data_IF_300968351904
#
_entry.id   IF_300968351904
#
_cell.length_a   1.000
_cell.length_b   1.000
_cell.length_c   1.000
_cell.angle_alpha   90.00
_cell.angle_beta   90.00
_cell.angle_gamma   90.00
#
_symmetry.space_group_name_H-M   'P 1'
#
loop_
_entity.id
_entity.type
_entity.pdbx_description
1 polymer ?
#
# COMPACT_ATOMS: atom_id res chain seq x y z
N UNK A 1 -9.10 0.41 -16.76
CA UNK A 1 -8.45 1.50 -17.32
C UNK A 1 -7.94 1.65 -18.41
N UNK A 2 -7.45 3.08 -18.56
CA UNK A 2 -7.57 3.98 -19.92
C UNK A 2 -7.14 3.29 -20.82
N UNK A 3 -7.37 3.05 -22.00
CA UNK A 3 -7.61 2.47 -23.12
C UNK A 3 -6.14 2.85 -24.00
N UNK A 4 -5.65 4.44 -23.25
CA UNK A 4 -4.70 5.27 -24.15
C UNK A 4 -3.57 5.29 -23.39
N UNK A 5 -2.80 4.16 -23.04
CA UNK A 5 -1.83 4.02 -22.08
C UNK A 5 -0.56 3.53 -23.05
N UNK A 6 0.36 4.27 -23.52
CA UNK A 6 1.45 3.61 -24.82
C UNK A 6 2.00 2.64 -24.05
N UNK A 7 2.10 1.24 -25.27
CA UNK A 7 2.18 -0.34 -24.91
C UNK A 7 1.82 -1.58 -24.30
N UNK A 8 0.62 -0.60 -24.15
CA UNK A 8 -0.46 -2.27 -23.45
C UNK A 8 -1.29 -2.91 -24.77
N UNK A 9 -0.74 -2.44 -25.81
CA UNK A 9 -0.96 -3.45 -27.07
C UNK A 9 -0.04 -4.19 -27.30
N UNK A 10 0.91 -4.19 -26.29
CA UNK A 10 1.81 -5.37 -26.35
C UNK A 10 1.74 -6.15 -25.15
N UNK A 11 0.83 -5.99 -23.95
CA UNK A 11 0.48 -6.78 -22.73
C UNK A 11 -0.29 -7.96 -23.43
N UNK A 12 -0.93 -9.47 -23.34
CA UNK A 12 -1.77 -10.26 -23.70
C UNK A 12 -2.26 -10.55 -21.87
N UNK A 13 -3.73 -10.77 -21.45
CA UNK A 13 -3.63 -11.25 -19.95
C UNK A 13 -4.38 -12.76 -20.49
N UNK A 14 -4.25 -13.55 -19.46
CA UNK A 14 -4.56 -14.95 -19.08
C UNK A 14 -5.34 -14.86 -18.20
N UNK A 15 -6.64 -14.68 -17.72
CA UNK A 15 -7.20 -14.92 -16.55
C UNK A 15 -7.66 -16.30 -16.68
N UNK A 16 -7.37 -16.93 -15.30
CA UNK A 16 -7.82 -18.34 -14.87
C UNK A 16 -8.56 -18.46 -13.43
N UNK A 17 -9.67 -18.32 -14.11
CA UNK A 17 -10.77 -18.82 -13.36
C UNK A 17 -11.22 -20.44 -12.29
N UNK A 18 -11.38 -20.38 -10.98
CA UNK A 18 -11.58 -21.18 -10.37
C UNK A 18 -12.91 -21.91 -10.89
N UNK A 19 -12.99 -23.43 -10.65
CA UNK A 19 -14.64 -24.19 -10.62
C UNK A 19 -15.56 -23.23 -9.74
N UNK A 20 -16.63 -23.06 -10.31
CA UNK A 20 -17.95 -22.45 -9.61
C UNK A 20 -17.66 -21.06 -9.13
N UNK A 21 -17.07 -20.20 -9.94
CA UNK A 21 -16.58 -18.51 -9.91
C UNK A 21 -17.17 -18.10 -11.17
N UNK A 22 -17.48 -17.39 -11.26
CA UNK A 22 -17.75 -16.38 -12.53
C UNK A 22 -17.05 -15.48 -13.46
N UNK A 23 -16.29 -14.88 -14.09
CA UNK A 23 -16.04 -13.77 -13.93
C UNK A 23 -17.08 -12.79 -15.43
N UNK A 24 -17.21 -11.53 -14.17
CA UNK A 24 -17.81 -10.26 -15.03
C UNK A 24 -16.64 -9.67 -15.15
N UNK A 25 -16.55 -9.32 -16.62
CA UNK A 25 -15.50 -8.75 -17.09
C UNK A 25 -15.95 -7.66 -18.06
N UNK A 26 -16.26 -6.60 -17.95
CA UNK A 26 -16.16 -5.68 -18.98
C UNK A 26 -15.59 -5.01 -19.39
N UNK A 27 -15.22 -5.72 -20.87
CA UNK A 27 -13.71 -5.40 -22.21
C UNK A 27 -14.79 -4.88 -23.27
N UNK A 28 -13.73 -4.10 -23.61
CA UNK A 28 -14.13 -3.28 -25.02
C UNK A 28 -13.32 -4.87 -26.03
N UNK A 29 -13.80 -4.32 -27.06
CA UNK A 29 -13.22 -5.09 -28.58
C UNK A 29 -11.81 -5.32 -28.72
N UNK A 30 -11.22 -4.21 -28.01
CA UNK A 30 -9.33 -4.33 -28.45
C UNK A 30 -8.80 -5.47 -27.19
N UNK A 31 -9.08 -5.30 -25.79
CA UNK A 31 -8.66 -6.23 -25.09
C UNK A 31 -9.40 -7.86 -25.12
N UNK A 32 -10.63 -7.66 -25.08
CA UNK A 32 -11.15 -9.05 -25.77
C UNK A 32 -10.17 -9.76 -26.96
N UNK A 33 -9.55 -9.19 -27.80
CA UNK A 33 -8.88 -10.16 -28.54
C UNK A 33 -7.63 -10.46 -28.27
N UNK A 34 -6.69 -9.95 -26.90
CA UNK A 34 -5.95 -10.49 -26.16
C UNK A 34 -6.03 -10.54 -25.03
N UNK A 35 -7.56 -11.10 -24.72
CA UNK A 35 -7.75 -11.82 -23.49
C UNK A 35 -7.81 -13.47 -23.45
N UNK A 36 -7.22 -13.71 -23.42
CA UNK A 36 -7.35 -15.48 -22.86
C UNK A 36 -8.38 -15.90 -21.28
N UNK A 37 -9.38 -16.39 -21.06
CA UNK A 37 -9.65 -17.17 -19.92
C UNK A 37 -9.86 -18.45 -20.37
N UNK A 38 -9.30 -19.04 -18.88
CA UNK A 38 -9.04 -20.19 -18.74
C UNK A 38 -9.89 -20.91 -17.51
N UNK A 39 -10.99 -21.57 -17.70
CA UNK A 39 -11.66 -22.20 -16.33
C UNK A 39 -10.86 -23.61 -16.02
N UNK A 40 -11.03 -23.52 -14.62
CA UNK A 40 -10.47 -24.91 -14.45
C UNK A 40 -11.37 -25.67 -13.02
N UNK A 41 -11.00 -27.02 -13.40
CA UNK A 41 -11.92 -27.65 -12.18
C UNK A 41 -11.15 -28.94 -11.57
N UNK A 42 -9.63 -28.51 -11.19
CA UNK A 42 -8.73 -28.98 -9.93
C UNK A 42 -9.12 -28.07 -8.94
N UNK A 43 -8.46 -28.60 -8.00
CA UNK A 43 -7.89 -28.21 -6.66
C UNK A 43 -6.96 -27.80 -6.06
N UNK A 44 -6.02 -27.74 -6.89
CA UNK A 44 -4.25 -27.07 -6.57
C UNK A 44 -4.71 -26.02 -6.14
N UNK A 45 -3.51 -24.95 -5.30
CA UNK A 45 -3.69 -24.06 -4.94
C UNK A 45 -2.84 -23.61 -5.62
N UNK A 46 -2.77 -21.95 -5.85
CA UNK A 46 -1.99 -20.90 -5.57
C UNK A 46 -1.22 -21.06 -6.87
N UNK A 47 0.38 -22.03 -7.14
CA UNK A 47 1.34 -21.58 -7.90
C UNK A 47 0.86 -22.39 -9.29
N UNK A 48 0.03 -23.37 -9.21
CA UNK A 48 -1.04 -23.96 -9.66
C UNK A 48 -1.64 -23.45 -11.04
N UNK A 49 -2.24 -22.37 -10.89
CA UNK A 49 -2.83 -20.91 -11.63
C UNK A 49 -2.14 -20.58 -12.57
N UNK A 50 -0.49 -20.40 -12.15
CA UNK A 50 0.30 -20.05 -13.37
C UNK A 50 0.46 -20.83 -13.78
N UNK A 51 0.48 -22.70 -13.42
CA UNK A 51 0.94 -23.75 -14.55
C UNK A 51 -0.28 -23.52 -15.26
N UNK A 52 -1.30 -23.44 -15.49
CA UNK A 52 -2.65 -23.83 -16.25
C UNK A 52 -2.86 -22.28 -17.09
N UNK A 53 -2.14 -21.11 -16.86
CA UNK A 53 -2.33 -19.80 -17.74
C UNK A 53 -0.98 -19.78 -18.30
N UNK A 54 -0.21 -20.99 -17.99
CA UNK A 54 0.95 -20.93 -19.20
C UNK A 54 0.60 -22.05 -20.21
N UNK A 55 -0.26 -22.95 -19.77
CA UNK A 55 -0.18 -23.72 -20.44
C UNK A 55 -1.57 -23.50 -21.75
N UNK A 56 -2.16 -22.87 -21.18
CA UNK A 56 -3.20 -21.89 -22.41
C UNK A 56 -2.63 -20.89 -23.43
N UNK A 57 -1.63 -20.66 -23.37
CA UNK A 57 -0.19 -19.60 -24.24
C UNK A 57 0.52 -20.42 -24.66
N UNK A 58 1.27 -20.29 -25.83
CA UNK A 58 2.68 -20.38 -26.08
C UNK A 58 3.43 -19.91 -25.27
N UNK A 59 3.92 -20.16 -24.41
CA UNK A 59 4.89 -18.88 -23.41
C UNK A 59 6.03 -18.55 -24.32
N UNK A 60 6.56 -18.71 -25.03
CA UNK A 60 8.28 -18.82 -25.65
C UNK A 60 7.69 -17.87 -26.41
N UNK A 61 6.73 -16.96 -26.86
CA UNK A 61 6.70 -15.84 -27.71
C UNK A 61 6.52 -14.68 -26.23
N UNK A 62 6.61 -15.09 -25.52
CA UNK A 62 6.51 -13.73 -24.37
C UNK A 62 7.94 -13.34 -23.65
N UNK A 63 8.62 -12.70 -23.66
CA UNK A 63 9.83 -12.11 -22.75
C UNK A 63 10.01 -11.62 -21.68
N UNK A 64 8.56 -11.30 -21.06
CA UNK A 64 8.40 -11.50 -19.43
C UNK A 64 6.84 -11.70 -19.06
N UNK A 65 6.46 -12.30 -17.73
CA UNK A 65 5.58 -12.88 -17.16
C UNK A 65 5.37 -12.06 -16.01
N UNK A 66 4.09 -11.49 -15.91
CA UNK A 66 3.80 -11.07 -14.93
C UNK A 66 2.54 -11.52 -14.18
N UNK A 67 2.69 -12.00 -12.66
CA UNK A 67 1.48 -12.93 -12.17
C UNK A 67 0.97 -11.52 -11.31
N UNK A 68 -0.42 -11.95 -11.47
CA UNK A 68 -1.38 -10.85 -10.77
C UNK A 68 -2.46 -11.87 -9.59
N UNK A 69 -2.71 -12.04 -7.98
CA UNK A 69 -3.70 -12.97 -8.02
C UNK A 69 -4.39 -11.55 -7.41
N UNK A 70 -5.97 -12.63 -7.59
CA UNK A 70 -7.04 -11.99 -6.77
C UNK A 70 -7.68 -11.26 -5.88
N UNK A 71 -6.43 -11.26 -4.75
CA UNK A 71 -7.01 -10.69 -3.76
C UNK A 71 -6.30 -9.35 -3.61
N UNK A 72 -5.48 -8.62 -4.57
CA UNK A 72 -4.62 -7.39 -4.53
C UNK A 72 -5.72 -6.43 -5.75
N UNK A 73 -5.59 -5.60 -5.07
CA UNK A 73 -6.26 -4.14 -5.89
C UNK A 73 -5.12 -3.04 -6.26
N UNK A 74 -5.02 -2.07 -7.15
CA UNK A 74 -4.67 -1.78 -8.04
C UNK A 74 -4.55 -1.62 -9.48
N UNK A 75 -3.56 -1.75 -10.78
CA UNK A 75 -2.43 -0.85 -10.07
C UNK A 75 -2.64 0.35 -9.45
N UNK A 76 -2.20 1.27 -8.18
CA UNK A 76 -2.28 2.02 -7.94
C UNK A 76 -1.01 3.20 -8.39
N UNK A 77 -1.34 3.96 -9.54
CA UNK A 77 0.10 5.04 -10.15
C UNK A 77 -0.41 5.99 -9.95
N UNK A 78 0.67 7.04 -9.81
CA UNK A 78 0.28 8.53 -9.85
C UNK A 78 0.09 8.16 -11.26
N UNK A 79 -0.68 9.91 -11.71
CA UNK A 79 -1.20 10.13 -12.56
C UNK A 79 -0.21 10.93 -14.03
N UNK A 80 1.02 10.91 -13.32
CA UNK A 80 1.66 11.58 -14.09
C UNK A 80 2.40 9.94 -15.12
N UNK A 81 2.64 9.16 -13.89
CA UNK A 81 3.49 7.82 -14.84
C UNK A 81 2.62 7.06 -15.85
N UNK A 82 0.92 7.58 -15.29
CA UNK A 82 0.28 6.65 -16.70
C UNK A 82 0.57 7.37 -17.75
N UNK A 83 0.98 8.19 -18.26
CA UNK A 83 0.95 8.97 -19.67
C UNK A 83 2.04 8.23 -20.47
N UNK A 84 3.21 7.98 -19.18
CA UNK A 84 4.78 7.43 -20.15
C UNK A 84 4.47 5.99 -20.67
N UNK A 85 4.05 5.03 -20.09
CA UNK A 85 4.49 3.80 -19.99
C UNK A 85 3.35 2.92 -19.59
N UNK A 86 3.22 1.32 -20.10
CA UNK A 86 2.40 0.66 -19.47
C UNK A 86 2.51 0.08 -17.86
N UNK A 87 1.71 -0.44 -17.21
CA UNK A 87 2.03 -0.24 -15.28
C UNK A 87 2.98 -1.65 -15.56
N UNK A 88 3.22 -2.71 -16.47
CA UNK A 88 4.12 -3.94 -16.07
C UNK A 88 5.33 -3.41 -15.90
N UNK A 89 5.29 -2.06 -16.64
CA UNK A 89 7.07 -1.38 -16.70
C UNK A 89 7.45 -1.41 -15.75
N UNK A 90 6.46 -0.94 -14.63
CA UNK A 90 7.44 -0.64 -13.42
C UNK A 90 7.81 -1.89 -12.78
N UNK A 91 7.09 -3.40 -13.07
CA UNK A 91 8.15 -4.01 -12.42
C UNK A 91 8.91 -4.62 -13.50
N UNK A 92 8.93 -4.98 -14.83
CA UNK A 92 9.62 -5.75 -16.10
C UNK A 92 11.33 -4.86 -15.83
N UNK A 93 11.00 -3.46 -15.58
CA UNK A 93 12.15 -2.87 -15.73
C UNK A 93 13.10 -2.91 -14.73
N UNK A 94 12.75 -3.34 -13.59
CA UNK A 94 13.92 -4.39 -12.45
C UNK A 94 14.65 -5.22 -12.99
N UNK A 95 14.16 -6.07 -13.83
CA UNK A 95 14.56 -7.34 -14.87
C UNK A 95 15.73 -6.80 -15.21
N UNK A 96 16.76 -7.66 -15.06
CA UNK A 96 18.18 -7.67 -15.84
C UNK A 96 19.12 -8.89 -15.48
N UNK A 97 20.02 -9.03 -16.24
CA UNK A 97 21.06 -9.81 -16.23
C UNK A 97 21.02 -10.50 -14.82
N UNK A 98 21.11 -9.92 -13.86
CA UNK A 98 21.13 -10.63 -12.19
C UNK A 98 19.94 -10.56 -11.76
N UNK A 99 19.04 -9.83 -11.73
CA UNK A 99 17.59 -9.61 -11.05
C UNK A 99 16.74 -10.87 -11.92
N UNK A 100 16.10 -11.47 -11.17
CA UNK A 100 15.03 -12.73 -12.17
C UNK A 100 14.12 -12.47 -11.32
N UNK A 101 13.76 -12.10 -10.85
CA UNK A 101 12.07 -12.42 -9.50
C UNK A 101 12.10 -10.65 -9.31
N UNK A 102 11.11 -10.09 -9.57
CA UNK A 102 10.65 -8.78 -8.87
C UNK A 102 8.82 -8.88 -8.67
N UNK A 103 8.77 -8.34 -7.22
CA UNK A 103 7.39 -8.38 -7.33
C UNK A 103 7.23 -6.78 -6.37
N UNK A 104 5.60 -6.28 -6.01
CA UNK A 104 5.32 -5.18 -4.99
C UNK A 104 6.50 -5.18 -3.60
N UNK A 105 6.89 -6.43 -2.94
CA UNK A 105 7.38 -6.51 -1.66
C UNK A 105 8.41 -7.04 -1.56
N UNK A 106 9.28 -7.35 -0.30
CA UNK A 106 9.87 -8.46 0.04
C UNK A 106 9.29 -8.81 1.60
N UNK A 107 9.25 -9.71 1.98
CA UNK A 107 9.23 -10.69 2.99
C UNK A 107 10.26 -11.00 3.60
N UNK A 108 11.33 -11.52 4.87
CA UNK A 108 12.17 -12.23 4.80
C UNK A 108 11.82 -13.34 6.04
N UNK A 109 10.25 -13.87 6.31
CA UNK A 109 9.84 -14.69 7.06
C UNK A 109 9.05 -15.78 6.08
N UNK A 110 9.36 -17.09 5.98
CA UNK A 110 10.11 -17.83 6.89
C UNK A 110 11.82 -17.23 6.56
N UNK A 111 11.90 -17.26 5.50
CA UNK A 111 13.41 -16.51 4.22
C UNK A 111 12.78 -15.75 3.65
N UNK A 112 13.98 -14.87 2.94
CA UNK A 112 13.67 -13.69 2.07
C UNK A 112 12.78 -14.28 0.69
N UNK A 113 11.57 -13.39 0.61
CA UNK A 113 10.87 -13.78 -0.55
C UNK A 113 10.28 -12.58 -1.15
N UNK A 114 9.61 -12.39 -2.34
CA UNK A 114 9.07 -11.76 -3.23
C UNK A 114 7.84 -12.02 -2.81
N UNK A 115 7.12 -11.51 -2.23
CA UNK A 115 5.48 -11.54 -1.98
C UNK A 115 4.32 -12.11 -3.21
N UNK A 116 4.26 -13.44 -2.93
CA UNK A 116 3.81 -13.84 -4.73
C UNK A 116 2.18 -13.80 -4.68
N UNK A 117 1.59 -12.29 -4.53
CA UNK A 117 0.33 -11.90 -4.82
C UNK A 117 0.46 -11.30 -6.26
N UNK A 118 2.16 -10.67 -6.35
CA UNK A 118 2.35 -10.17 -8.01
C UNK A 118 3.71 -10.68 -8.04
N UNK A 119 4.08 -11.16 -9.07
CA UNK A 119 5.12 -11.34 -9.15
C UNK A 119 5.93 -10.86 -10.65
N UNK A 120 6.89 -10.51 -11.23
CA UNK A 120 7.38 -10.58 -12.48
C UNK A 120 8.86 -11.34 -12.50
N UNK A 121 8.52 -11.62 -14.15
CA UNK A 121 10.21 -12.34 -14.17
C UNK A 121 10.15 -12.41 -15.51
N UNK A 122 11.35 -12.86 -16.26
CA UNK A 122 11.62 -13.31 -17.88
C UNK A 122 11.67 -14.60 -18.13
N UNK A 123 11.81 -14.53 -19.21
CA UNK A 123 11.80 -15.80 -19.44
C UNK A 123 13.20 -16.84 -18.89
N UNK A 124 14.23 -16.50 -18.14
CA UNK A 124 15.55 -16.93 -17.51
C UNK A 124 14.79 -17.43 -16.35
N UNK A 125 14.23 -16.77 -15.62
CA UNK A 125 13.64 -16.48 -14.36
C UNK A 125 12.53 -17.51 -14.67
N UNK A 126 11.59 -17.38 -15.30
CA UNK A 126 10.65 -18.72 -15.55
C UNK A 126 10.80 -19.72 -15.89
N UNK A 127 11.92 -19.91 -16.25
CA UNK A 127 13.02 -21.72 -16.78
C UNK A 127 13.51 -22.63 -15.39
N UNK A 128 13.55 -21.31 -14.18
CA UNK A 128 13.83 -21.84 -12.84
C UNK A 128 12.99 -22.17 -12.53
N UNK A 129 12.24 -21.47 -12.40
CA UNK A 129 10.97 -21.90 -11.46
C UNK A 129 10.42 -23.08 -12.03
N UNK A 130 9.85 -23.28 -13.40
CA UNK A 130 9.61 -24.27 -14.36
C UNK A 130 10.54 -25.79 -13.36
N UNK A 131 11.37 -25.47 -13.70
CA UNK A 131 12.67 -27.01 -13.12
C UNK A 131 12.36 -26.88 -11.80
N UNK A 132 12.12 -26.12 -11.00
CA UNK A 132 11.90 -26.42 -9.46
C UNK A 132 10.57 -26.68 -8.91
N UNK A 133 9.94 -27.19 -10.06
CA UNK A 133 8.57 -27.22 -9.98
C UNK A 133 7.65 -26.37 -8.77
N UNK A 134 8.39 -24.68 -8.99
CA UNK A 134 7.18 -23.90 -8.18
C UNK A 134 5.57 -23.68 -8.21
N UNK A 135 5.39 -24.50 -9.34
CA UNK A 135 3.85 -24.15 -10.01
C UNK A 135 2.92 -25.76 -9.88
N UNK A 136 3.63 -26.21 -8.96
CA UNK A 136 3.42 -27.89 -8.95
C UNK A 136 2.07 -27.92 -8.17
N UNK A 137 1.25 -28.91 -8.67
CA UNK A 137 -0.13 -28.81 -8.11
C UNK A 137 -0.28 -29.19 -6.43
N UNK A 138 -0.53 -28.62 -5.87
CA UNK A 138 -0.77 -28.91 -4.25
C UNK A 138 -2.18 -28.59 -3.56
N UNK A 139 -2.66 -30.00 -3.12
CA UNK A 139 -4.25 -29.43 -2.42
C UNK A 139 -4.22 -28.58 -0.83
N UNK A 140 -3.10 -28.98 -0.74
CA UNK A 140 -2.42 -28.32 0.88
C UNK A 140 -2.03 -27.05 1.12
N UNK A 141 -2.90 -25.94 1.19
CA UNK A 141 -2.08 -24.71 1.64
C UNK A 141 -0.61 -24.35 1.78
N UNK A 142 -0.10 -25.07 3.03
CA UNK A 142 0.95 -24.94 3.33
C UNK A 142 2.22 -25.34 2.13
N UNK A 143 1.96 -26.54 1.37
CA UNK A 143 2.84 -26.83 0.71
C UNK A 143 2.79 -25.99 -0.47
N UNK A 144 1.14 -25.51 -0.76
CA UNK A 144 1.46 -24.24 -2.26
C UNK A 144 2.43 -23.23 -1.86
N UNK A 145 1.90 -22.55 -0.41
CA UNK A 145 2.45 -21.23 -0.06
C UNK A 145 4.05 -21.49 0.32
N UNK A 146 4.61 -22.65 0.58
CA UNK A 146 6.01 -23.25 0.69
C UNK A 146 7.03 -23.28 -0.77
N UNK A 147 6.26 -24.23 -1.90
CA UNK A 147 6.54 -24.33 -2.98
C UNK A 147 6.40 -23.09 -4.03
N UNK A 148 5.33 -22.26 -4.04
CA UNK A 148 5.42 -21.50 -4.75
C UNK A 148 5.53 -19.75 -4.27
N UNK A 149 5.45 -19.44 -2.92
CA UNK A 149 5.36 -17.96 -2.47
C UNK A 149 6.92 -18.12 -2.00
N UNK A 150 7.52 -18.82 -0.96
CA UNK A 150 8.93 -18.64 -0.71
C UNK A 150 9.49 -19.42 -1.39
N UNK A 151 9.17 -20.93 -1.63
CA UNK A 151 9.88 -21.61 -3.00
C UNK A 151 10.65 -21.24 -4.14
N UNK A 152 9.73 -19.94 -4.75
CA UNK A 152 9.58 -19.18 -6.23
C UNK A 152 11.45 -18.43 -6.12
N UNK A 153 11.30 -17.95 -4.89
CA UNK A 153 12.09 -16.23 -4.74
C UNK A 153 13.54 -17.39 -4.00
N UNK A 154 13.47 -18.66 -3.36
CA UNK A 154 14.71 -19.18 -2.95
C UNK A 154 15.40 -20.06 -4.48
N UNK A 155 14.00 -20.66 -4.96
CA UNK A 155 14.89 -21.10 -6.05
C UNK A 155 15.77 -20.08 -7.25
N UNK A 156 15.30 -19.03 -7.43
CA UNK A 156 15.54 -17.73 -8.17
C UNK A 156 17.08 -17.73 -7.30
N UNK A 157 17.55 -17.93 -6.45
CA UNK A 157 18.57 -17.36 -5.45
C UNK A 157 19.04 -18.52 -5.42
N UNK A 158 19.07 -19.70 -5.35
CA UNK A 158 19.97 -21.13 -5.68
C UNK A 158 20.38 -21.03 -6.81
N UNK A 159 19.55 -20.48 -7.92
CA UNK A 159 20.34 -20.50 -9.55
C UNK A 159 21.20 -19.72 -9.63
N UNK A 160 21.68 -18.66 -8.55
CA UNK A 160 22.60 -17.45 -8.50
C UNK A 160 22.12 -16.16 -8.47
N UNK A 161 20.82 -16.31 -9.20
CA UNK A 161 20.13 -14.71 -9.19
C UNK A 161 19.59 -13.77 -8.29
N UNK A 162 19.24 -12.56 -8.31
CA UNK A 162 18.52 -12.11 -7.06
C UNK A 162 17.61 -11.29 -6.99
N UNK A 163 16.79 -10.94 -6.39
CA UNK A 163 15.05 -10.60 -6.31
C UNK A 163 15.43 -9.00 -6.03
N UNK A 164 14.43 -8.32 -6.51
CA UNK A 164 13.81 -7.11 -6.44
C UNK A 164 12.09 -6.89 -5.90
N UNK A 165 12.27 -5.65 -5.28
CA UNK A 165 10.67 -5.43 -5.27
C UNK A 165 10.83 -3.59 -5.45
N UNK A 166 9.65 -3.37 -5.54
CA UNK A 166 9.35 -1.34 -5.58
C UNK A 166 9.89 -0.94 -4.88
N UNK A 167 10.14 -1.31 -3.58
CA UNK A 167 10.31 -0.92 -2.14
C UNK A 167 11.39 -0.03 -2.06
N UNK A 168 11.30 1.63 -1.94
CA UNK A 168 12.60 2.33 -2.19
C UNK A 168 13.98 2.07 -0.95
N UNK A 169 13.23 1.03 0.73
CA UNK A 169 14.20 0.86 0.95
C UNK A 169 14.75 -0.40 0.38
N UNK A 170 14.71 -0.89 -0.19
CA UNK A 170 15.27 -2.17 -0.84
C UNK A 170 16.02 -1.96 -2.27
N UNK A 171 15.74 -0.74 -2.63
CA UNK A 171 16.59 -0.36 -3.84
C UNK A 171 18.09 -0.55 -4.74
N UNK A 172 18.85 -0.55 -3.56
CA UNK A 172 20.38 -1.11 -3.68
C UNK A 172 20.50 -2.37 -3.18
N UNK A 173 19.65 -3.22 -2.61
CA UNK A 173 20.36 -4.22 -1.93
C UNK A 173 20.15 -5.45 -2.37
N UNK A 174 21.37 -6.46 -2.35
CA UNK A 174 21.37 -7.36 -3.10
C UNK A 174 20.92 -8.62 -2.44
N UNK A 175 19.85 -9.42 -2.77
CA UNK A 175 19.02 -10.44 -2.02
C UNK A 175 19.74 -11.63 -2.04
N UNK A 176 20.67 -12.09 -2.52
CA UNK A 176 21.77 -13.42 -2.02
C UNK A 176 22.79 -13.03 -1.14
N UNK A 177 22.90 -12.36 -0.34
CA UNK A 177 23.36 -11.56 0.79
C UNK A 177 22.82 -11.42 1.74
N UNK A 178 21.69 -10.77 1.94
CA UNK A 178 20.83 -10.43 2.80
C UNK A 178 19.90 -11.24 3.78
N UNK A 179 19.94 -10.63 4.77
CA UNK A 179 19.11 -11.68 5.93
C UNK A 179 17.99 -11.29 7.07
N UNK A 180 16.97 -11.33 7.69
CA UNK A 180 16.28 -10.29 8.42
C UNK A 180 15.59 -8.84 8.02
N UNK A 181 15.25 -8.79 6.84
CA UNK A 181 14.71 -7.18 6.24
C UNK A 181 13.45 -7.71 7.38
N UNK A 182 12.74 -5.93 7.22
CA UNK A 182 11.35 -5.58 7.93
C UNK A 182 11.62 -6.36 9.03
N UNK A 183 12.79 -6.67 9.94
CA UNK A 183 12.16 -7.85 11.37
C UNK A 183 11.80 -8.59 11.09
N UNK A 184 11.41 -9.34 10.26
CA UNK A 184 10.70 -10.62 9.92
C UNK A 184 9.61 -10.66 9.55
N UNK A 185 9.03 -9.03 10.05
CA UNK A 185 7.50 -8.88 10.09
C UNK A 185 6.98 -8.70 8.34
N UNK A 186 5.70 -9.59 8.08
CA UNK A 186 4.99 -9.17 7.34
C UNK A 186 4.76 -7.85 6.97
N UNK A 187 5.19 -7.08 5.57
CA UNK A 187 5.37 -5.80 4.98
C UNK A 187 3.74 -5.68 4.93
N UNK A 188 2.90 -5.85 4.76
CA UNK A 188 1.46 -6.01 4.83
C UNK A 188 1.25 -5.07 6.20
N UNK A 189 2.11 -5.36 7.34
CA UNK A 189 1.78 -4.85 8.93
C UNK A 189 1.25 -2.94 8.82
N UNK A 190 0.81 -2.32 9.00
CA UNK A 190 0.45 -0.84 9.53
C UNK A 190 2.02 -0.52 9.64
N UNK A 191 2.95 0.15 9.54
CA UNK A 191 3.78 0.85 10.09
C UNK A 191 5.34 -0.34 10.09
N UNK A 192 4.81 -1.48 10.12
CA UNK A 192 5.63 -2.51 9.74
C UNK A 192 7.16 -2.63 8.90
N UNK A 193 7.01 -1.16 8.00
CA UNK A 193 8.55 -1.14 7.74
C UNK A 193 9.17 0.10 7.98
N UNK A 194 10.11 -0.09 9.25
CA UNK A 194 10.65 0.79 9.51
C UNK A 194 9.86 1.93 9.99
N UNK A 195 8.70 2.02 10.81
CA UNK A 195 7.30 2.52 11.31
C UNK A 195 7.09 3.17 9.96
N UNK A 196 7.17 2.81 9.13
CA UNK A 196 6.17 3.22 7.53
C UNK A 196 4.91 2.08 7.36
N UNK A 197 3.84 2.28 6.75
CA UNK A 197 3.31 1.72 6.69
C UNK A 197 3.43 1.66 5.02
N UNK A 198 2.72 0.60 4.30
CA UNK A 198 2.71 0.14 2.62
C UNK A 198 2.14 1.66 2.06
N UNK A 199 3.01 2.65 0.88
CA UNK A 199 2.42 3.58 0.10
C UNK A 199 2.03 2.66 -1.48
N UNK A 200 0.29 2.13 -1.35
CA UNK A 200 0.24 2.20 -2.48
C UNK A 200 0.66 2.78 -4.11
N UNK A 201 1.05 3.99 -3.75
CA UNK A 201 2.27 4.95 -5.20
C UNK A 201 3.49 3.54 -5.50
N UNK A 202 3.56 3.45 -4.22
CA UNK A 202 5.24 3.26 -4.22
C UNK A 202 4.90 1.51 -4.73
N UNK A 203 4.35 0.98 -4.26
CA UNK A 203 4.66 -0.85 -4.56
C UNK A 203 3.10 -1.69 -5.60
N UNK A 204 2.44 -0.24 -6.18
CA UNK A 204 1.92 -0.66 -7.34
C UNK A 204 0.48 -1.49 -6.56
N UNK A 205 0.22 -3.03 -6.05
CA UNK A 205 -0.89 -3.54 -5.68
C UNK A 205 -0.54 -3.56 -4.79
N UNK A 206 -2.00 -3.79 -3.87
CA UNK A 206 -1.95 -4.07 -2.26
C UNK A 206 -3.02 -5.39 -1.96
N UNK A 207 -2.71 -6.23 -0.89
CA UNK A 207 -3.24 -7.12 -0.77
C UNK A 207 -4.58 -6.47 0.39
N UNK A 208 -6.06 -6.56 -0.17
CA UNK A 208 -7.18 -6.16 0.14
C UNK A 208 -7.83 -7.23 0.87
N UNK A 209 -6.97 -8.20 1.31
CA UNK A 209 -8.14 -9.46 2.32
C UNK A 209 -7.85 -9.07 4.03
N UNK A 210 -6.61 -8.82 4.07
CA UNK A 210 -6.27 -8.35 5.51
C UNK A 210 -6.41 -7.15 6.43
N UNK A 211 -7.42 -6.28 6.13
CA UNK A 211 -7.56 -4.82 6.98
C UNK A 211 -9.15 -4.85 7.18
N UNK A 212 -9.76 -4.83 7.73
CA UNK A 212 -10.71 -4.39 8.64
C UNK A 212 -11.42 -2.95 8.71
N UNK A 213 -10.01 -2.54 9.62
CA UNK A 213 -9.75 -1.11 9.95
C UNK A 213 -8.39 -0.47 10.08
N UNK A 214 -7.27 -0.04 9.24
CA UNK A 214 -6.57 0.47 8.70
C UNK A 214 -6.55 1.58 7.97
N UNK A 215 -5.47 2.70 8.21
CA UNK A 215 -5.37 3.83 7.00
C UNK A 215 -4.98 3.39 5.40
N UNK A 216 -4.08 2.13 5.40
CA UNK A 216 -3.67 1.37 4.77
C UNK A 216 -5.18 0.91 4.05
N UNK A 217 -6.21 0.22 4.57
CA UNK A 217 -7.63 -0.03 3.93
C UNK A 217 -8.42 0.77 3.39
N UNK A 218 -8.54 1.76 4.34
CA UNK A 218 -8.89 3.55 3.66
C UNK A 218 -8.83 3.74 2.52
N UNK A 219 -7.55 3.79 2.24
CA UNK A 219 -6.98 4.70 1.31
C UNK A 219 -7.34 3.48 0.03
N UNK A 220 -7.14 2.01 0.19
CA UNK A 220 -7.55 0.80 -0.63
C UNK A 220 -8.60 1.42 -1.48
N UNK A 221 -9.54 0.98 -0.17
CA UNK A 221 -10.50 1.32 -0.35
C UNK A 221 -11.42 2.50 -1.04
N UNK A 222 -10.80 4.09 -0.88
CA UNK A 222 -11.53 5.00 -1.41
C UNK A 222 -10.83 5.40 -2.86
N UNK A 223 -9.52 5.13 -2.96
CA UNK A 223 -8.49 4.99 -4.02
C UNK A 223 -9.20 4.56 -5.56
N UNK A 224 -9.72 3.05 -5.09
CA UNK A 224 -10.41 1.84 -5.53
C UNK A 224 -11.56 2.37 -6.65
N UNK A 225 -12.67 3.52 -5.50
CA UNK A 225 -13.60 3.85 -5.70
C UNK A 225 -13.16 5.44 -6.98
N UNK A 226 -12.49 5.81 -6.66
CA UNK A 226 -12.01 6.80 -7.29
C UNK A 226 -11.52 6.35 -8.93
N UNK A 227 -10.83 5.29 -8.73
CA UNK A 227 -10.16 4.28 -10.21
C UNK A 227 -11.40 3.98 -10.63
N UNK A 228 -12.41 3.66 -10.58
CA UNK A 228 -13.49 3.11 -11.41
C UNK A 228 -14.88 4.20 -10.89
N UNK A 229 -14.35 5.30 -11.12
CA UNK A 229 -15.77 6.28 -11.15
C UNK A 229 -16.85 6.32 -9.91
N UNK A 230 -16.99 5.55 -8.69
CA UNK A 230 -18.05 4.97 -8.07
C UNK A 230 -18.64 6.15 -7.00
N UNK A 231 -17.90 6.95 -6.79
CA UNK A 231 -17.54 8.52 -6.44
C UNK A 231 -18.17 9.66 -7.29
N UNK A 232 -18.82 10.05 -6.57
CA UNK A 232 -19.55 11.94 -6.80
C UNK A 232 -18.59 12.61 -6.72
N UNK A 233 -17.31 12.94 -7.52
CA UNK A 233 -16.57 13.91 -7.26
C UNK A 233 -16.59 15.56 -6.65
N UNK A 234 -18.03 15.39 -6.97
CA UNK A 234 -18.38 17.01 -6.64
C UNK A 234 -19.05 17.38 -5.12
N UNK A 235 -18.64 16.62 -4.01
CA UNK A 235 -19.70 16.10 -2.86
C UNK A 235 -18.70 16.90 -1.86
N UNK A 236 -17.44 16.80 -2.25
CA UNK A 236 -16.33 17.86 -1.61
C UNK A 236 -16.57 17.68 0.22
N UNK A 237 -16.16 16.52 0.28
CA UNK A 237 -16.84 16.04 1.81
C UNK A 237 -15.02 15.92 2.42
N UNK A 238 -14.15 17.03 2.63
CA UNK A 238 -13.07 17.10 2.90
C UNK A 238 -12.79 16.53 4.22
N UNK A 239 -13.72 16.38 4.88
CA UNK A 239 -13.79 15.56 5.96
C UNK A 239 -14.34 14.78 6.24
N UNK A 240 -14.70 13.70 6.62
CA UNK A 240 -15.78 12.66 7.28
C UNK A 240 -16.38 13.13 8.24
N UNK A 241 -17.62 13.30 8.37
CA UNK A 241 -18.54 13.92 9.61
C UNK A 241 -17.61 13.03 11.13
N UNK A 242 -17.29 12.08 11.34
CA UNK A 242 -16.47 11.31 12.34
C UNK A 242 -15.07 12.31 12.50
N UNK A 243 -14.50 12.68 11.82
CA UNK A 243 -12.65 13.00 11.82
C UNK A 243 -13.42 14.85 12.21
N UNK A 244 -14.10 15.56 11.92
CA UNK A 244 -14.68 16.78 12.28
C UNK A 244 -14.93 16.83 13.22
N UNK A 245 -15.88 15.70 13.92
CA UNK A 245 -16.58 15.74 15.27
C UNK A 245 -15.39 15.49 15.98
N UNK A 246 -14.58 14.21 15.61
CA UNK A 246 -13.35 14.08 17.26
C UNK A 246 -12.62 15.29 17.31
N UNK A 247 -12.12 15.80 16.35
CA UNK A 247 -11.77 17.25 16.82
C UNK A 247 -11.99 18.13 17.41
N UNK A 248 -13.27 18.37 17.28
CA UNK A 248 -14.15 19.31 17.98
C UNK A 248 -14.06 18.80 19.38
N UNK A 249 -14.93 17.42 19.49
CA UNK A 249 -14.54 16.59 20.75
C UNK A 249 -13.14 16.71 21.43
N UNK A 250 -12.04 16.43 21.09
CA UNK A 250 -10.60 16.72 21.61
C UNK A 250 -10.61 18.25 21.67
N UNK A 251 -10.83 19.24 21.11
CA UNK A 251 -10.59 20.46 21.31
C UNK A 251 -11.83 20.84 22.68
N UNK A 252 -13.06 20.44 22.87
CA UNK A 252 -13.69 20.77 23.76
C UNK A 252 -13.20 20.34 24.74
N UNK A 253 -12.77 18.99 25.40
CA UNK A 253 -11.98 18.23 26.02
C UNK A 253 -10.77 19.15 26.50
N UNK A 254 -10.08 19.89 25.77
CA UNK A 254 -9.08 20.47 26.07
C UNK A 254 -9.13 21.94 26.48
N UNK A 255 -10.27 22.32 26.27
CA UNK A 255 -10.87 23.82 26.99
C UNK A 255 -11.66 23.45 27.89
N UNK A 256 -12.56 22.49 28.20
CA UNK A 256 -12.94 22.16 29.46
C UNK A 256 -12.07 21.75 31.01
N UNK A 257 -10.80 21.05 30.38
CA UNK A 257 -9.92 20.74 31.32
C UNK A 257 -8.98 22.31 31.63
N UNK A 258 -8.55 22.80 30.55
CA UNK A 258 -7.95 24.27 31.01
C UNK A 258 -8.94 25.02 31.99
N UNK A 259 -10.32 25.06 31.77
CA UNK A 259 -11.19 25.75 32.43
C UNK A 259 -11.63 25.34 34.50
N UNK A 260 -11.20 24.01 34.47
CA UNK A 260 -11.20 22.79 35.40
C UNK A 260 -10.56 23.54 36.20
N UNK A 261 -8.95 23.68 35.38
CA UNK A 261 -8.03 23.95 35.97
C UNK A 261 -7.53 25.57 36.32
N UNK A 262 -8.00 26.31 35.95
CA UNK A 262 -7.80 27.70 35.84
C UNK A 262 -6.71 28.12 35.22
N UNK A 263 -6.49 27.55 34.13
CA UNK A 263 -5.48 27.60 32.98
C UNK A 263 -5.79 28.88 31.79
N UNK A 264 -4.98 29.96 31.42
CA UNK A 264 -5.41 30.67 30.81
C UNK A 264 -4.24 30.32 29.61
N UNK A 265 -5.00 30.61 28.75
CA UNK A 265 -4.25 30.39 27.23
C UNK A 265 -2.80 31.65 27.32
N UNK A 266 -1.48 30.95 26.90
CA UNK A 266 -0.32 31.46 26.65
C UNK A 266 -0.13 32.54 25.37
N UNK A 267 -0.84 33.66 24.89
CA UNK A 267 -1.14 34.25 23.88
C UNK A 267 0.18 34.36 23.22
N UNK A 268 1.20 34.86 24.90
CA UNK A 268 2.80 35.91 24.45
C UNK A 268 3.44 34.22 23.75
N UNK A 269 3.19 32.82 23.99
CA UNK A 269 4.06 32.19 24.00
C UNK A 269 3.49 31.74 22.51
N UNK A 270 2.19 31.67 22.29
CA UNK A 270 2.14 31.09 21.08
C UNK A 270 1.97 32.11 20.04
N UNK A 271 2.01 33.64 20.01
CA UNK A 271 2.47 34.44 19.00
C UNK A 271 3.78 33.99 19.07
N UNK A 272 4.83 33.38 19.54
CA UNK A 272 5.98 33.56 19.78
C UNK A 272 6.44 32.55 18.93
N UNK A 273 5.91 31.41 18.98
CA UNK A 273 6.01 30.10 18.17
C UNK A 273 5.54 30.08 16.77
N UNK A 274 4.44 31.00 16.91
CA UNK A 274 3.64 31.72 15.78
C UNK A 274 3.86 32.15 14.38
N UNK A 275 4.53 32.72 14.28
CA UNK A 275 5.28 34.36 13.89
C UNK A 275 4.60 34.57 12.55
N UNK A 276 3.97 33.93 11.66
CA UNK A 276 3.04 33.67 10.75
C UNK A 276 1.38 34.75 10.72
N UNK A 277 1.17 34.63 12.41
CA UNK A 277 0.56 35.18 12.79
C UNK A 277 0.22 36.64 13.73
N UNK A 278 1.35 37.68 13.12
CA UNK A 278 1.78 38.32 13.46
C UNK A 278 0.51 39.54 12.85
N UNK A 279 0.12 38.89 11.86
CA UNK A 279 -0.98 39.90 10.86
C UNK A 279 -1.87 39.94 11.68
N UNK A 280 -2.16 39.71 12.62
CA UNK A 280 -3.24 39.83 13.97
C UNK A 280 -3.21 40.74 14.60
N UNK A 281 -2.36 40.93 14.40
CA UNK A 281 -1.87 42.48 15.55
C UNK A 281 -1.47 41.88 17.13
N UNK A 282 -1.20 40.39 17.61
CA UNK A 282 -1.15 40.44 18.90
C UNK A 282 -2.39 40.68 19.59
N UNK A 283 -3.40 40.43 19.04
CA UNK A 283 -4.65 40.42 19.91
C UNK A 283 -5.27 39.15 20.52
N UNK A 284 -5.14 39.16 21.78
CA UNK A 284 -5.06 38.00 22.35
C UNK A 284 -6.53 37.29 22.38
N UNK A 285 -7.55 37.88 21.99
CA UNK A 285 -8.57 37.24 21.44
C UNK A 285 -8.59 36.46 20.26
N UNK A 286 -7.91 37.62 19.23
CA UNK A 286 -7.73 36.65 18.18
C UNK A 286 -7.05 35.24 18.00
N UNK A 287 -6.30 35.83 18.72
CA UNK A 287 -5.07 34.24 18.58
C UNK A 287 -5.25 33.18 19.87
N UNK A 288 -6.23 33.31 20.00
CA UNK A 288 -7.15 32.21 20.98
C UNK A 288 -8.37 31.39 20.03
N UNK A 289 -9.22 32.72 19.27
CA UNK A 289 -9.98 32.03 18.27
C UNK A 289 -8.86 31.71 16.97
N UNK A 290 -8.00 32.02 16.80
CA UNK A 290 -6.76 31.10 15.85
C UNK A 290 -6.55 29.97 16.17
N UNK A 291 -6.32 29.80 17.35
CA UNK A 291 -6.18 28.42 18.11
C UNK A 291 -6.96 27.41 17.63
N UNK A 292 -8.25 27.94 18.16
CA UNK A 292 -9.42 27.10 18.27
C UNK A 292 -10.29 26.78 17.17
N UNK A 293 -9.46 27.59 15.85
CA UNK A 293 -10.43 27.54 14.45
C UNK A 293 -9.23 26.35 14.39
N UNK A 294 -7.83 26.59 13.82
CA UNK A 294 -7.12 26.25 13.03
C UNK A 294 -5.84 25.65 13.85
N UNK A 295 -5.54 26.69 14.87
CA UNK A 295 -4.07 25.62 15.40
C UNK A 295 -4.30 24.63 15.99
N UNK A 296 -4.97 24.35 16.74
CA UNK A 296 -5.49 23.06 17.48
C UNK A 296 -5.62 22.18 16.46
N UNK A 297 -6.08 21.65 15.31
CA UNK A 297 -6.38 20.99 14.22
C UNK A 297 -4.88 21.09 13.39
N UNK A 298 -4.27 22.13 13.26
CA UNK A 298 -2.94 22.05 13.16
C UNK A 298 -1.50 21.46 13.69
N UNK A 299 -1.82 21.50 14.99
CA UNK A 299 -0.86 21.02 16.03
C UNK A 299 -0.03 22.16 16.66
N UNK A 300 -0.19 23.19 16.55
CA UNK A 300 0.59 24.21 16.69
C UNK A 300 1.15 24.50 17.77
N UNK A 301 2.36 24.77 17.84
CA UNK A 301 2.47 24.27 19.49
C UNK A 301 2.14 25.50 20.40
N UNK A 302 1.35 25.14 21.51
CA UNK A 302 0.37 25.42 22.02
C UNK A 302 0.59 25.45 23.49
N UNK A 303 0.71 26.95 24.44
CA UNK A 303 0.49 26.42 26.05
C UNK A 303 0.02 26.90 26.75
N UNK A 304 -1.26 26.14 27.57
CA UNK A 304 -1.88 27.01 28.71
C UNK A 304 -1.17 26.69 29.83
N UNK A 305 -1.60 27.88 30.77
CA UNK A 305 -0.20 28.30 32.45
C UNK A 305 -1.78 28.39 33.80
N UNK A 306 -2.14 26.98 34.22
CA UNK A 306 -2.51 26.97 35.71
C UNK A 306 -2.38 28.30 36.65
N UNK A 307 -3.49 29.00 36.66
CA UNK A 307 -3.39 30.08 38.05
C UNK A 307 -2.32 29.14 39.25
N UNK A 308 -1.91 30.24 40.14
CA UNK A 308 -1.23 29.77 41.43
C UNK A 308 -2.13 28.85 42.62
N UNK A 309 -3.33 28.65 42.31
CA UNK A 309 -4.10 28.41 43.83
C UNK A 309 -5.36 26.77 43.29
N UNK A 310 -5.04 26.64 41.91
CA UNK A 310 -5.39 25.72 41.73
C UNK A 310 -5.37 23.51 42.44
N UNK A 311 -6.03 22.72 42.37
CA UNK A 311 -5.46 21.65 42.86
C UNK A 311 -4.51 20.76 41.93
N UNK A 312 -3.52 20.71 41.98
CA UNK A 312 -3.03 19.67 41.16
C UNK A 312 -3.61 18.00 40.81
N UNK A 313 -4.49 18.08 39.83
CA UNK A 313 -5.20 16.84 39.76
C UNK A 313 -4.42 16.68 37.94
N UNK A 314 -4.68 15.27 38.10
CA UNK A 314 -3.53 14.76 36.53
C UNK A 314 -4.53 14.94 35.32
N UNK A 315 -5.66 15.68 35.86
CA UNK A 315 -6.37 16.18 34.48
C UNK A 315 -5.83 17.57 34.11
N UNK A 316 -5.32 18.37 35.28
CA UNK A 316 -4.64 19.58 35.21
C UNK A 316 -3.04 19.35 34.24
N UNK A 317 -2.44 18.07 34.19
CA UNK A 317 -1.21 17.99 33.80
C UNK A 317 -1.35 17.84 32.40
N UNK A 318 -2.78 17.43 32.06
CA UNK A 318 -3.30 17.18 30.61
C UNK A 318 -3.02 18.43 29.74
N UNK A 319 -3.99 19.54 30.48
CA UNK A 319 -3.74 20.57 29.71
C UNK A 319 -2.74 21.33 29.31
N UNK A 320 -1.94 21.24 30.53
CA UNK A 320 -0.32 21.15 30.23
C UNK A 320 0.41 20.66 28.86
N UNK A 321 0.15 19.50 28.31
CA UNK A 321 0.47 19.01 27.69
C UNK A 321 0.11 18.84 26.35
N UNK A 322 -1.10 19.51 25.79
CA UNK A 322 -1.54 19.76 24.69
C UNK A 322 -0.87 21.59 24.10
#
# INVERSE_FOLDING_TARGET
>A
MSQDVPGSELVDYVVVVAQGHALDLQVDARLRSRLKVVQRNDTCLDGFYVHRGLEAVDHRLYSYFVLVDSSVRGPFLPLYFLAHAPWVEALTSLITNSVKLVGPTINCAPSVHVQATVLATDSVGLNVLLRQNSFACHAAQDKAFAHFVVGSSQSILQAGYTLKSLQLRYRNLDFRNATGCNGMIGPNTDMSSDGLSLEPFEVLFVESKKYRRSELADFVAKYTDYMLERRDYRANDFYGEKVSRHFVEQLDETLKAAAMCLAVFDHAFYAQQNPDLAVLGGAQTALLDHFQKYGFKEGRPSRWVATKDTPRSELCSFAERV
#
